data_IF_971419224351
#
_entry.id   IF_971419224351
#
_cell.length_a   1.000
_cell.length_b   1.000
_cell.length_c   1.000
_cell.angle_alpha   90.00
_cell.angle_beta   90.00
_cell.angle_gamma   90.00
#
_symmetry.space_group_name_H-M   'P 1'
#
loop_
_entity.id
_entity.type
_entity.pdbx_description
1 polymer ?
#
# COMPACT_ATOMS: atom_id res chain seq x y z
N UNK A 1 2.01 -15.67 11.52
CA UNK A 1 2.42 -14.22 10.50
C UNK A 1 0.97 -13.29 11.12
N UNK A 2 1.70 -12.05 11.92
CA UNK A 2 0.80 -10.73 11.73
C UNK A 2 0.60 -10.22 10.82
N UNK A 3 -0.78 -9.52 9.79
CA UNK A 3 -0.88 -8.97 9.09
C UNK A 3 -2.26 -8.00 9.51
N UNK A 4 -1.84 -7.14 8.87
CA UNK A 4 -2.64 -5.56 9.53
C UNK A 4 -3.48 -4.97 7.78
N UNK A 5 -4.49 -5.13 7.78
CA UNK A 5 -4.94 -5.10 5.90
C UNK A 5 -6.08 -4.25 6.04
N UNK A 6 -6.39 -3.24 4.84
CA UNK A 6 -7.72 -2.53 5.04
C UNK A 6 -7.39 -1.06 4.25
N UNK A 7 -8.84 -0.76 3.74
CA UNK A 7 -8.36 0.60 3.77
C UNK A 7 -7.95 1.58 4.68
N UNK A 8 -6.75 2.56 4.76
CA UNK A 8 -6.58 3.38 5.60
C UNK A 8 -6.46 4.92 5.09
N UNK A 9 -7.04 4.90 3.77
CA UNK A 9 -7.37 6.41 3.27
C UNK A 9 -6.13 7.21 3.22
N UNK A 10 -4.52 6.57 2.99
CA UNK A 10 -3.51 7.05 3.24
C UNK A 10 -2.93 7.41 1.86
N UNK A 11 -2.17 8.00 1.40
CA UNK A 11 -0.80 8.29 0.19
C UNK A 11 -0.20 8.20 0.91
N UNK A 12 1.45 7.08 0.53
CA UNK A 12 2.59 7.45 0.43
C UNK A 12 3.41 8.20 -0.19
N UNK A 13 4.28 8.81 -0.15
CA UNK A 13 5.40 8.90 -1.00
C UNK A 13 6.70 7.85 -0.71
N UNK A 14 7.44 8.08 -1.72
CA UNK A 14 8.68 7.57 -1.78
C UNK A 14 9.87 7.79 -0.94
N UNK A 15 9.65 8.17 0.35
CA UNK A 15 11.01 8.69 0.87
C UNK A 15 12.24 7.89 1.34
N UNK A 16 13.46 8.20 1.32
CA UNK A 16 14.42 7.21 0.83
C UNK A 16 15.01 7.08 2.76
N UNK A 17 14.25 8.20 3.47
CA UNK A 17 14.14 7.50 5.27
C UNK A 17 13.11 6.68 5.85
N UNK A 18 11.99 6.34 4.74
CA UNK A 18 11.42 5.34 5.20
C UNK A 18 11.67 4.00 4.48
N UNK A 19 12.60 3.87 3.71
CA UNK A 19 12.50 3.03 2.73
C UNK A 19 12.22 1.24 3.33
N UNK A 20 13.13 1.55 4.88
CA UNK A 20 12.79 -0.04 5.62
C UNK A 20 11.14 -0.08 6.04
N UNK A 21 10.35 1.16 6.35
CA UNK A 21 8.74 0.79 6.64
C UNK A 21 8.00 1.12 5.38
N UNK A 22 7.97 1.29 4.41
CA UNK A 22 7.42 1.53 3.23
C UNK A 22 7.83 1.19 1.54
N UNK A 23 9.13 0.42 1.59
CA UNK A 23 9.42 0.15 0.01
C UNK A 23 9.55 1.38 -0.70
N UNK A 24 9.83 1.14 -1.82
CA UNK A 24 10.04 2.21 -2.80
C UNK A 24 9.30 2.16 -4.36
N UNK A 25 8.44 1.87 -4.01
CA UNK A 25 7.42 1.45 -5.26
C UNK A 25 6.09 1.72 -5.13
N UNK A 26 6.00 3.13 -4.41
CA UNK A 26 4.13 3.77 -4.09
C UNK A 26 4.51 4.39 -5.65
N UNK A 27 2.98 4.35 -5.52
CA UNK A 27 2.20 5.29 -6.64
C UNK A 27 2.16 7.27 -6.31
N UNK A 28 1.94 7.63 -5.51
CA UNK A 28 2.48 9.22 -5.06
C UNK A 28 3.70 9.68 -4.69
N UNK A 29 3.56 11.09 -5.34
CA UNK A 29 4.60 11.46 -5.25
C UNK A 29 4.49 12.65 -3.74
N UNK A 30 3.62 12.45 -3.11
CA UNK A 30 3.30 13.18 -1.68
C UNK A 30 2.68 12.17 -0.69
N UNK A 31 3.37 12.14 0.26
CA UNK A 31 2.11 11.81 1.58
C UNK A 31 0.91 12.38 1.76
N UNK A 32 -0.22 12.11 2.35
CA UNK A 32 -0.85 12.78 2.77
C UNK A 32 -1.31 12.94 4.57
N UNK A 33 -1.59 13.49 5.16
CA UNK A 33 -1.94 13.50 6.84
C UNK A 33 -1.53 11.80 7.77
N UNK A 34 -2.63 10.71 6.66
CA UNK A 34 -3.06 9.47 7.09
C UNK A 34 -1.77 8.87 6.72
N UNK A 35 -0.64 8.87 5.43
CA UNK A 35 0.08 8.34 4.93
C UNK A 35 0.99 8.62 6.00
N UNK A 36 1.47 10.11 6.62
CA UNK A 36 2.42 10.08 7.45
C UNK A 36 1.98 9.13 8.86
N UNK A 37 0.85 9.52 9.10
CA UNK A 37 0.33 8.26 10.52
C UNK A 37 0.30 7.05 10.37
N UNK A 38 0.20 6.20 9.34
CA UNK A 38 0.61 5.03 8.75
C UNK A 38 2.25 4.16 8.61
N UNK A 39 2.75 5.68 8.14
CA UNK A 39 4.18 5.70 8.54
C UNK A 39 4.56 5.44 9.70
N UNK A 40 4.34 6.71 10.63
CA UNK A 40 4.84 6.74 11.87
C UNK A 40 4.31 5.23 12.23
N UNK A 41 3.19 4.81 12.28
CA UNK A 41 2.92 3.55 13.12
C UNK A 41 3.71 2.54 12.96
N UNK A 42 3.76 2.36 11.75
CA UNK A 42 4.50 1.02 11.02
C UNK A 42 6.15 1.21 11.69
N UNK A 43 6.73 2.18 11.73
CA UNK A 43 7.67 2.66 12.33
C UNK A 43 7.99 2.10 14.10
N UNK A 44 7.08 2.57 14.61
CA UNK A 44 6.77 2.68 15.97
C UNK A 44 6.40 0.73 16.37
N UNK A 45 6.22 -0.14 15.80
CA UNK A 45 5.62 -0.98 15.53
C UNK A 45 6.11 -2.29 15.14
N UNK A 46 7.48 -1.71 14.33
CA UNK A 46 8.34 -2.36 13.54
C UNK A 46 7.35 -3.22 12.34
N UNK A 47 6.82 -2.91 11.61
CA UNK A 47 5.77 -3.27 10.63
C UNK A 47 6.58 -2.64 9.20
N UNK A 48 6.46 -3.18 8.26
CA UNK A 48 6.76 -2.46 6.90
C UNK A 48 5.17 -2.79 6.39
N UNK A 49 4.96 -1.32 5.76
CA UNK A 49 4.18 -1.51 4.58
C UNK A 49 4.42 -2.13 2.95
N UNK A 50 3.99 -3.50 3.19
CA UNK A 50 4.73 -4.60 2.60
C UNK A 50 3.89 -4.50 0.96
N UNK A 51 2.70 -3.82 1.00
CA UNK A 51 2.08 -3.60 -0.50
C UNK A 51 2.37 -2.93 -1.48
N UNK A 52 3.36 -1.93 -1.01
CA UNK A 52 4.49 -0.72 -1.50
C UNK A 52 5.87 -1.20 -1.35
N UNK A 53 6.23 -2.53 -1.20
CA UNK A 53 7.66 -3.06 -1.64
C UNK A 53 7.87 -3.66 -2.66
N UNK A 54 7.06 -4.40 -3.54
CA UNK A 54 7.19 -5.07 -4.55
C UNK A 54 6.74 -4.02 -5.87
N UNK A 55 7.66 -4.24 -6.89
CA UNK A 55 7.66 -3.08 -8.11
C UNK A 55 6.68 -4.00 -9.11
N UNK A 56 5.47 -2.98 -9.40
CA UNK A 56 4.69 -3.31 -9.90
C UNK A 56 4.79 -1.91 -11.44
N UNK A 57 3.86 -2.62 -12.50
CA UNK A 57 3.28 -1.93 -13.32
C UNK A 57 1.93 -0.57 -12.86
N UNK A 58 1.88 0.73 -13.23
CA UNK A 58 1.31 1.50 -12.55
C UNK A 58 -0.04 1.39 -12.91
N UNK A 59 -0.38 0.72 -13.36
CA UNK A 59 -2.03 0.13 -13.47
C UNK A 59 -2.39 -0.90 -12.25
N UNK A 60 -1.14 -1.70 -12.00
CA UNK A 60 -1.33 -2.90 -11.02
C UNK A 60 -0.83 -2.37 -9.52
N UNK A 61 -1.23 -0.78 -9.72
CA UNK A 61 -1.09 -0.27 -7.98
C UNK A 61 -2.23 0.74 -7.49
N UNK A 62 -2.85 1.12 -8.49
CA UNK A 62 -4.26 1.88 -8.45
C UNK A 62 -5.63 0.66 -7.72
N UNK A 63 -5.81 1.18 -6.58
CA UNK A 63 -7.04 0.09 -5.98
C UNK A 63 -8.15 0.88 -6.11
N UNK A 64 -8.19 1.68 -5.49
CA UNK A 64 -9.41 3.11 -5.93
C UNK A 64 -9.43 4.30 -6.88
N UNK A 65 -10.63 3.39 -7.61
CA UNK A 65 -11.11 4.60 -8.65
C UNK A 65 -12.49 5.80 -8.56
N UNK A 66 -12.11 6.62 -8.96
CA UNK A 66 -13.42 7.94 -8.48
C UNK A 66 -14.48 7.56 -9.44
N UNK A 67 -15.55 7.91 -9.39
CA UNK A 67 -16.93 7.72 -9.60
C UNK A 67 -17.15 8.04 -11.21
N UNK A 68 -15.71 9.07 -11.26
CA UNK A 68 -16.30 9.12 -13.22
C UNK A 68 -14.08 8.79 -13.73
N UNK A 69 -13.79 7.60 -12.58
CA UNK A 69 -12.88 7.09 -13.80
C UNK A 69 -11.47 8.17 -13.72
N UNK A 70 -11.52 9.06 -13.72
CA UNK A 70 -9.94 10.28 -13.83
C UNK A 70 -9.17 9.20 -12.73
N UNK A 71 -9.35 9.58 -11.40
CA UNK A 71 -8.75 9.79 -10.39
C UNK A 71 -8.66 8.38 -9.75
N UNK A 72 -7.14 7.88 -9.84
CA UNK A 72 -7.26 6.58 -8.99
C UNK A 72 -5.96 6.66 -8.11
N UNK A 73 -6.21 5.79 -6.94
CA UNK A 73 -5.14 6.23 -5.73
C UNK A 73 -5.21 4.34 -5.11
N UNK A 74 -3.62 4.90 -4.74
CA UNK A 74 -3.14 3.56 -3.36
C UNK A 74 -3.84 3.82 -2.20
N UNK A 75 -4.62 3.78 -1.66
CA UNK A 75 -4.75 4.15 -0.43
C UNK A 75 -5.46 2.53 0.86
N UNK A 76 -5.57 1.39 0.35
CA UNK A 76 -5.56 0.17 0.73
C UNK A 76 -4.25 0.12 0.78
N UNK A 77 -4.02 -0.59 1.91
CA UNK A 77 -2.68 -1.26 2.41
C UNK A 77 -2.54 -2.80 2.81
N UNK A 78 -1.00 -3.68 2.90
CA UNK A 78 -0.62 -4.43 3.53
C UNK A 78 0.21 -4.43 4.40
N UNK A 79 0.17 -4.32 5.79
CA UNK A 79 1.01 -4.31 7.02
C UNK A 79 1.63 -5.53 7.59
N UNK A 80 2.85 -5.94 7.52
CA UNK A 80 3.38 -6.86 8.37
C UNK A 80 4.96 -6.78 9.26
N UNK A 81 4.96 -7.69 9.96
CA UNK A 81 6.40 -7.40 10.98
C UNK A 81 7.42 -7.87 10.01
N UNK A 82 8.36 -6.45 10.33
CA UNK A 82 9.76 -6.04 9.14
C UNK A 82 10.70 -7.76 9.39
N UNK A 83 10.62 -8.08 10.64
CA UNK A 83 11.18 -9.76 10.76
C UNK A 83 10.89 -10.65 9.86
N UNK A 84 9.79 -10.51 9.23
CA UNK A 84 9.23 -11.60 8.61
C UNK A 84 8.78 -11.18 7.17
N UNK A 85 9.16 -9.84 6.60
CA UNK A 85 8.53 -9.59 5.23
C UNK A 85 8.99 -10.25 4.33
N UNK A 86 10.26 -10.28 4.34
CA UNK A 86 11.21 -11.01 3.07
C UNK A 86 10.62 -12.96 3.54
N UNK A 87 10.57 -13.20 4.46
CA UNK A 87 10.51 -14.87 4.47
C UNK A 87 9.11 -15.19 4.31
N UNK A 88 8.10 -14.46 4.43
CA UNK A 88 6.67 -14.48 4.61
C UNK A 88 5.53 -13.86 3.37
N UNK A 89 5.75 -12.88 2.77
CA UNK A 89 5.33 -12.28 1.86
C UNK A 89 5.99 -12.40 0.32
N UNK A 90 5.90 -13.15 -0.70
CA UNK A 90 5.97 -13.45 -1.81
C UNK A 90 5.68 -11.88 -2.65
N UNK A 91 4.74 -12.19 -2.71
CA UNK A 91 4.07 -10.48 -3.36
C UNK A 91 2.45 -10.54 -2.84
N UNK A 92 2.38 -9.07 -3.33
CA UNK A 92 1.06 -8.50 -2.97
C UNK A 92 0.77 -7.83 -4.02
N UNK A 93 -0.58 -8.17 -4.96
CA UNK A 93 -1.38 -8.22 -6.16
C UNK A 93 -2.78 -7.62 -6.28
N UNK A 94 -3.22 -6.60 -7.01
CA UNK A 94 -4.44 -5.86 -7.24
C UNK A 94 -4.66 -7.19 -8.18
N UNK A 95 -6.31 -7.81 -7.95
CA UNK A 95 -6.73 -8.83 -8.53
C UNK A 95 -7.84 -7.79 -9.76
N UNK A 96 -7.36 -7.16 -10.71
CA UNK A 96 -8.30 -6.52 -11.53
C UNK A 96 -9.34 -7.14 -11.82
N UNK A 97 -9.61 -8.76 -12.40
CA UNK A 97 -10.51 -9.45 -13.13
C UNK A 97 -11.25 -9.56 -12.24
N UNK A 98 -11.30 -9.47 -11.22
CA UNK A 98 -12.56 -9.67 -10.09
C UNK A 98 -13.55 -8.34 -10.64
N UNK A 99 -14.90 -8.36 -10.59
CA UNK A 99 -15.60 -7.45 -10.60
C UNK A 99 -16.61 -7.69 -8.97
N UNK A 100 -16.57 -6.87 -8.51
CA UNK A 100 -16.57 -6.52 -6.84
C UNK A 100 -17.69 -5.60 -6.73
N UNK A 101 -18.33 -4.84 -7.74
CA UNK A 101 -19.32 -3.79 -7.66
C UNK A 101 -18.82 -2.61 -6.76
N UNK A 102 -17.69 -2.43 -6.88
CA UNK A 102 -17.12 -1.58 -5.84
C UNK A 102 -16.49 0.10 -6.51
N UNK A 103 -15.99 0.75 -6.17
CA UNK A 103 -15.07 1.91 -6.62
C UNK A 103 -13.97 1.40 -6.47
N UNK A 104 -13.35 0.03 -5.02
CA UNK A 104 -11.59 -0.59 -4.67
C UNK A 104 -11.79 -1.64 -5.66
N UNK A 105 -10.84 -1.86 -6.07
CA UNK A 105 -10.22 -3.61 -6.65
C UNK A 105 -9.58 -4.06 -5.28
N UNK A 106 -9.98 -5.49 -5.95
CA UNK A 106 -9.47 -6.78 -4.51
C UNK A 106 -7.86 -6.76 -4.76
N UNK A 107 -6.91 -6.75 -3.68
CA UNK A 107 -6.24 -6.73 -2.90
C UNK A 107 -5.76 -8.44 -2.84
#
# INVERSE_FOLDING_TARGET
VKLLLGDFNSKIRNQLTHLRSTGGHNLHENSNKNGQRLVDFANSRDLIVSSICYPHKRIHKRIWASPDGRTHNQIDHVQNRVQSWASSILNIRLYRGANCDSDHYLI
#
